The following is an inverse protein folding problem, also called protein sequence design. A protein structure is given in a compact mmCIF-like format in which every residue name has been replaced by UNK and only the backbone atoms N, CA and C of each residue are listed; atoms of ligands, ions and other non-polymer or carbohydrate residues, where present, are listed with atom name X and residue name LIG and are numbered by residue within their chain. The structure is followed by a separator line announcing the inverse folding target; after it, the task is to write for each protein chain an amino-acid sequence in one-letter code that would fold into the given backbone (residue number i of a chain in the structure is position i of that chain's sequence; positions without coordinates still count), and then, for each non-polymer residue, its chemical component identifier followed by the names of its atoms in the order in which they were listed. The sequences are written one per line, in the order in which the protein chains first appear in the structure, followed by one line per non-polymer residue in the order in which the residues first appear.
data_IF_834588877413
#
_entry.id   IF_834588877413
#
_cell.length_a   1.000
_cell.length_b   1.000
_cell.length_c   1.000
_cell.angle_alpha   90.00
_cell.angle_beta   90.00
_cell.angle_gamma   90.00
#
_symmetry.space_group_name_H-M   'P 1'
#
loop_
_entity.id
_entity.type
_entity.pdbx_description
1 polymer ?
#
# COMPACT_ATOMS: atom_id res chain seq x y z
N UNK A 1 13.55 15.48 -5.03
CA UNK A 1 11.73 15.60 -3.55
C UNK A 1 13.21 14.50 -2.80
N UNK A 2 12.98 15.13 -1.69
CA UNK A 2 13.41 14.83 0.14
C UNK A 2 12.66 13.69 0.52
N UNK A 3 13.39 12.86 1.24
CA UNK A 3 12.40 11.60 2.25
C UNK A 3 11.13 12.23 2.90
N UNK A 4 11.67 13.61 3.63
CA UNK A 4 10.25 14.08 4.56
C UNK A 4 9.43 14.59 3.38
N UNK A 5 9.92 15.45 2.21
CA UNK A 5 9.09 15.84 1.14
C UNK A 5 8.67 14.60 0.86
N UNK A 6 8.46 13.46 0.33
CA UNK A 6 7.56 12.49 -0.18
C UNK A 6 6.43 12.31 0.86
N UNK A 7 6.93 12.05 2.29
CA UNK A 7 6.21 11.75 3.52
C UNK A 7 5.11 12.63 3.69
N UNK A 8 5.76 14.07 3.84
CA UNK A 8 4.43 14.91 3.76
C UNK A 8 3.77 15.22 2.48
N UNK A 9 4.25 14.66 1.42
CA UNK A 9 3.13 15.23 0.43
C UNK A 9 1.92 13.70 0.64
N UNK A 10 2.04 12.63 0.83
CA UNK A 10 1.29 11.33 0.99
C UNK A 10 0.63 11.68 2.37
N UNK A 11 1.25 12.14 3.61
CA UNK A 11 0.15 12.81 4.32
C UNK A 11 -0.40 13.92 3.82
N UNK A 12 -0.61 14.74 3.68
CA UNK A 12 -1.08 16.19 2.88
C UNK A 12 -2.36 15.43 1.83
N UNK A 13 -1.93 14.50 1.38
CA UNK A 13 -3.35 13.52 0.17
C UNK A 13 -4.28 13.13 1.07
N UNK A 14 -3.52 12.00 2.68
CA UNK A 14 -4.87 11.35 3.00
C UNK A 14 -5.18 12.73 4.12
N UNK A 15 -5.29 13.46 4.25
CA UNK A 15 -5.30 14.72 4.91
C UNK A 15 -6.95 15.45 4.26
N UNK A 16 -7.07 15.19 2.89
CA UNK A 16 -7.97 15.96 1.49
C UNK A 16 -8.99 15.28 2.16
N UNK A 17 -10.20 16.13 2.23
CA UNK A 17 -12.07 15.45 2.16
C UNK A 17 -11.73 14.25 0.82
N UNK A 18 -13.16 13.49 0.79
CA UNK A 18 -12.96 12.78 -0.20
C UNK A 18 -12.86 11.41 -0.32
N UNK A 19 -13.24 10.49 -1.02
CA UNK A 19 -12.32 8.99 -0.99
C UNK A 19 -11.26 9.24 -1.78
N UNK A 20 -10.28 7.94 -1.91
CA UNK A 20 -9.38 7.70 -2.13
C UNK A 20 -8.75 8.06 -3.66
N UNK A 21 -9.68 8.24 -4.70
CA UNK A 21 -9.72 8.67 -6.06
C UNK A 21 -9.76 10.42 -5.85
N UNK A 22 -10.38 11.12 -5.40
CA UNK A 22 -10.55 12.58 -5.05
C UNK A 22 -9.33 12.61 -4.44
N UNK A 23 -8.92 12.09 -3.47
CA UNK A 23 -7.19 12.15 -2.74
C UNK A 23 -6.23 12.01 -3.96
N UNK A 24 -6.07 10.88 -4.68
CA UNK A 24 -5.08 10.53 -5.81
C UNK A 24 -5.25 12.05 -6.58
N UNK A 25 -6.37 12.18 -7.17
CA UNK A 25 -6.18 13.18 -8.26
C UNK A 25 -5.89 14.53 -7.18
N UNK A 26 -5.97 14.68 -6.26
CA UNK A 26 -5.37 16.38 -5.38
C UNK A 26 -3.94 16.01 -5.33
N UNK A 27 -3.49 14.72 -5.38
CA UNK A 27 -2.08 14.34 -4.62
C UNK A 27 -1.45 14.81 -6.48
N UNK A 28 -2.13 14.22 -7.58
CA UNK A 28 -1.72 14.90 -8.97
C UNK A 28 -1.80 16.00 -9.57
N UNK A 29 -2.46 16.64 -9.01
CA UNK A 29 -2.38 18.04 -9.31
C UNK A 29 -1.42 19.06 -8.32
N UNK A 30 -0.83 18.26 -7.33
CA UNK A 30 0.09 19.00 -5.98
C UNK A 30 1.53 18.22 -7.07
N UNK A 31 1.44 17.24 -7.73
CA UNK A 31 2.82 16.75 -8.08
C UNK A 31 2.56 17.83 -9.64
N UNK A 32 1.64 18.39 -10.22
CA UNK A 32 2.11 18.73 -11.41
C UNK A 32 2.48 20.34 -11.33
N UNK A 33 2.33 20.89 -10.10
CA UNK A 33 2.94 22.50 -9.76
C UNK A 33 4.68 22.30 -9.06
N UNK A 34 5.14 21.05 -9.26
CA UNK A 34 6.49 20.90 -9.17
C UNK A 34 7.27 20.65 -10.35
N UNK A 35 8.35 21.19 -10.13
CA UNK A 35 9.45 20.65 -11.46
C UNK A 35 9.19 19.03 -11.87
N UNK A 36 9.44 18.89 -13.67
CA UNK A 36 9.13 17.77 -13.91
C UNK A 36 10.75 16.43 -12.89
N UNK A 37 11.52 17.21 -12.70
CA UNK A 37 12.34 16.44 -11.70
C UNK A 37 11.98 15.86 -10.82
N UNK A 38 11.09 16.77 -9.77
CA UNK A 38 10.51 16.67 -8.52
C UNK A 38 9.24 15.44 -8.55
N UNK A 39 9.21 15.22 -9.85
CA UNK A 39 7.57 14.29 -10.35
C UNK A 39 8.31 12.91 -10.22
N UNK A 40 9.29 12.82 -11.19
CA UNK A 40 9.96 11.61 -11.73
C UNK A 40 10.77 11.33 -10.53
N UNK A 41 11.32 12.01 -9.44
CA UNK A 41 11.70 11.47 -8.28
C UNK A 41 10.56 11.14 -7.21
N UNK A 42 9.28 11.73 -7.01
CA UNK A 42 8.10 10.91 -6.45
C UNK A 42 8.23 9.69 -6.89
N UNK A 43 8.30 9.37 -7.98
CA UNK A 43 7.36 7.75 -8.58
C UNK A 43 8.78 6.99 -8.33
N UNK A 44 10.34 7.35 -8.27
CA UNK A 44 11.43 6.83 -8.07
C UNK A 44 11.16 6.37 -6.27
N UNK A 45 10.68 7.25 -5.91
CA UNK A 45 10.65 7.29 -4.19
C UNK A 45 8.78 6.49 -3.93
N UNK A 46 8.13 6.46 -4.33
CA UNK A 46 6.78 5.36 -4.41
C UNK A 46 7.60 4.05 -4.68
N UNK A 47 7.79 3.87 -6.04
CA UNK A 47 8.42 2.44 -6.15
C UNK A 47 9.56 2.25 -5.00
N UNK A 48 10.45 3.22 -4.75
CA UNK A 48 11.74 2.30 -3.86
C UNK A 48 11.06 2.12 -2.48
N UNK A 49 10.21 2.81 -1.77
CA UNK A 49 9.98 2.66 -1.00
C UNK A 49 8.85 1.42 -0.66
N UNK A 50 7.64 1.68 -1.58
CA UNK A 50 6.79 0.30 -1.59
C UNK A 50 7.34 -0.76 -1.81
N UNK A 51 8.74 -1.05 -2.02
CA UNK A 51 9.01 -1.99 -2.04
C UNK A 51 9.65 -2.69 -1.12
N UNK A 52 9.78 -1.99 -0.16
CA UNK A 52 10.36 -2.88 1.29
C UNK A 52 9.30 -2.99 1.76
N UNK A 53 8.36 -2.80 1.51
CA UNK A 53 7.50 -3.79 2.07
C UNK A 53 6.98 -4.85 1.04
N UNK A 54 7.72 -5.24 -0.29
CA UNK A 54 7.79 -6.61 -0.82
C UNK A 54 8.65 -7.60 -0.80
N UNK A 55 7.75 -8.27 0.91
CA UNK A 55 8.20 -9.46 1.32
C UNK A 55 7.07 -10.51 1.17
N UNK A 56 7.21 -11.67 1.21
CA UNK A 56 6.37 -12.97 1.61
C UNK A 56 5.55 -12.64 2.56
N UNK A 57 5.98 -12.56 3.49
CA UNK A 57 5.58 -12.70 4.58
C UNK A 57 4.39 -11.22 5.13
N UNK A 58 5.02 -10.21 4.10
CA UNK A 58 3.76 -9.02 4.51
C UNK A 58 3.09 -9.76 3.55
N UNK A 59 3.15 -9.99 2.20
CA UNK A 59 2.00 -10.86 1.52
C UNK A 59 1.23 -11.70 1.88
N UNK A 60 1.53 -12.80 2.76
CA UNK A 60 0.82 -13.49 3.80
C UNK A 60 -0.11 -12.71 4.81
N UNK A 61 0.42 -11.56 5.19
CA UNK A 61 -0.36 -10.75 6.06
C UNK A 61 -1.46 -9.49 5.06
N UNK A 62 -1.42 -9.26 4.20
CA UNK A 62 -2.48 -8.74 2.88
C UNK A 62 -3.58 -10.05 2.99
N UNK A 63 -3.22 -11.20 2.11
CA UNK A 63 -3.66 -12.06 2.00
C UNK A 63 -4.84 -12.69 3.49
N UNK A 64 -4.06 -12.55 4.61
CA UNK A 64 -4.83 -12.86 5.98
C UNK A 64 -5.94 -11.89 5.77
N UNK A 65 -6.00 -10.44 5.80
CA UNK A 65 -6.59 -9.38 5.67
C UNK A 65 -7.62 -9.32 4.57
N UNK A 66 -7.54 -9.74 3.45
CA UNK A 66 -8.24 -9.45 2.36
C UNK A 66 -8.74 -10.85 2.32
N UNK A 67 -8.88 -11.69 3.24
CA UNK A 67 -9.43 -12.86 2.42
C UNK A 67 -8.90 -13.65 1.27
N UNK A 68 -7.45 -13.44 0.86
CA UNK A 68 -7.00 -13.15 -0.57
C UNK A 68 -6.53 -12.40 -0.94
N UNK A 69 -5.13 -12.89 -1.93
CA UNK A 69 -4.97 -10.92 -2.61
C UNK A 69 -3.92 -11.34 -4.02
N UNK A 70 -4.59 -10.35 -5.03
CA UNK A 70 -4.01 -11.12 -6.13
C UNK A 70 -2.38 -10.45 -6.41
N UNK A 71 -1.74 -10.33 -7.71
CA UNK A 71 -0.12 -9.63 -7.58
C UNK A 71 -0.71 -8.04 -7.63
N UNK A 72 -2.07 -8.06 -8.55
CA UNK A 72 -2.47 -6.12 -7.98
C UNK A 72 -2.69 -5.34 -6.88
N UNK A 73 -3.99 -7.06 -6.48
CA UNK A 73 -4.42 -6.67 -5.17
C UNK A 73 -2.70 -5.73 -4.00
N UNK A 74 -2.39 -7.07 -3.95
CA UNK A 74 -1.00 -6.91 -3.13
C UNK A 74 -0.36 -5.12 -3.61
N UNK A 75 0.07 -5.02 -4.49
CA UNK A 75 0.38 -3.70 -4.61
C UNK A 75 -0.36 -2.33 -4.11
N UNK A 76 -1.65 -2.76 -4.40
CA UNK A 76 -2.63 -1.39 -3.92
C UNK A 76 -2.68 -1.38 -2.32
N UNK A 77 -2.55 -2.68 -1.78
CA UNK A 77 -2.31 -3.03 0.00
C UNK A 77 -1.16 -2.49 0.14
N UNK A 78 -0.23 -2.66 -0.57
CA UNK A 78 1.49 -1.73 -0.27
C UNK A 78 1.04 -0.13 -0.26
N UNK A 79 0.71 0.16 -1.42
CA UNK A 79 0.19 1.16 -1.72
C UNK A 79 -0.53 2.28 -0.37
N UNK A 80 -1.66 1.53 -0.11
CA UNK A 80 -2.67 1.73 1.33
C UNK A 80 -1.48 1.77 2.19
N UNK A 81 -0.83 0.86 2.39
CA UNK A 81 0.08 0.83 3.72
C UNK A 81 1.38 2.11 3.90
N UNK A 82 1.41 2.69 2.86
CA UNK A 82 2.02 3.72 2.65
C UNK A 82 0.98 4.71 3.36
N UNK A 83 0.13 5.23 3.10
CA UNK A 83 -0.88 6.43 3.80
C UNK A 83 -1.22 6.25 5.00
N UNK A 84 -0.70 4.83 5.95
CA UNK A 84 -0.96 5.03 7.29
C UNK A 84 0.02 5.75 7.96
N UNK A 85 1.16 6.72 7.04
CA UNK A 85 2.28 7.39 7.47
C UNK A 85 3.40 6.73 8.00
N UNK A 86 4.18 7.39 8.07
CA UNK A 86 6.04 6.99 8.17
C UNK A 86 6.21 6.13 8.92
N UNK A 87 5.97 6.11 10.20
CA UNK A 87 6.06 5.03 11.83
C UNK A 87 5.25 3.96 11.85
N UNK A 88 4.22 3.87 10.96
CA UNK A 88 3.04 2.54 10.72
C UNK A 88 3.75 2.03 9.90
N UNK A 89 4.39 2.42 8.83
CA UNK A 89 4.97 1.63 7.51
C UNK A 89 6.48 1.27 8.06
N UNK A 90 6.92 1.98 8.57
CA UNK A 90 8.27 1.08 9.01
C UNK A 90 8.23 -0.14 10.02
N UNK A 91 7.20 0.22 11.08
CA UNK A 91 7.13 -0.88 12.04
C UNK A 91 6.45 -2.26 11.26
N UNK A 92 5.51 -1.84 10.33
CA UNK A 92 4.78 -2.98 9.12
C UNK A 92 6.17 -3.81 8.53
N UNK A 93 6.77 -3.15 7.89
CA UNK A 93 8.03 -3.83 6.66
C UNK A 93 8.81 -4.00 7.65
N UNK A 94 9.93 -3.83 9.10
CA UNK A 94 9.80 -4.63 10.24
C UNK A 94 9.77 -5.77 10.75
N UNK A 95 8.31 -5.61 10.78
CA UNK A 95 7.03 -6.87 11.32
C UNK A 95 5.68 -6.82 11.08
N UNK A 96 5.27 -7.49 9.87
CA UNK A 96 4.27 -7.41 9.34
C UNK A 96 3.13 -7.65 10.05
N UNK A 97 2.97 -8.49 11.61
CA UNK A 97 1.93 -9.17 12.16
C UNK A 97 1.99 -7.87 12.99
N UNK A 98 2.73 -6.54 13.12
CA UNK A 98 2.21 -5.66 13.87
C UNK A 98 1.15 -4.54 13.48
N UNK A 99 0.73 -4.98 12.22
CA UNK A 99 -0.69 -4.63 11.55
C UNK A 99 -2.02 -5.06 12.09
N UNK A 100 -1.66 -6.06 13.18
CA UNK A 100 -2.98 -6.47 13.92
C UNK A 100 -2.85 -5.29 15.22
N UNK A 101 -1.85 -4.27 15.13
CA UNK A 101 -2.21 -3.27 15.83
C UNK A 101 -3.42 -1.83 15.68
N UNK A 102 -2.96 -1.91 14.21
CA UNK A 102 -3.24 -0.90 13.44
C UNK A 102 -5.09 -0.53 13.28
N UNK A 103 -5.37 0.38 14.23
CA UNK A 103 -6.98 1.12 14.33
C UNK A 103 -7.76 0.24 12.82
N UNK A 104 -7.18 0.98 12.04
CA UNK A 104 -8.21 0.47 10.81
C UNK A 104 -8.52 -1.38 10.47
N UNK A 105 -7.23 -1.95 10.75
CA UNK A 105 -6.77 -3.29 10.62
C UNK A 105 -7.87 -3.58 11.63
N UNK A 106 -7.93 -3.62 12.70
CA UNK A 106 -8.62 -3.86 13.94
C UNK A 106 -10.28 -3.80 13.64
N UNK A 107 -10.45 -2.42 13.39
CA UNK A 107 -12.07 -2.32 12.42
C UNK A 107 -12.55 -2.98 11.44
N UNK A 108 -11.54 -3.67 10.78
CA UNK A 108 -11.98 -4.36 9.77
C UNK A 108 -12.19 -5.90 10.04
N UNK A 109 -11.31 -6.24 10.97
CA UNK A 109 -11.64 -7.79 11.68
C UNK A 109 -12.95 -7.43 12.80
N UNK A 110 -12.99 -6.53 13.32
CA UNK A 110 -14.33 -6.50 14.16
C UNK A 110 -15.78 -6.67 13.15
N UNK A 111 -15.99 -6.31 11.65
CA UNK A 111 -16.98 -6.77 10.94
C UNK A 111 -16.57 -7.85 9.78
N UNK A 112 -17.69 -8.79 9.54
CA UNK A 112 -17.62 -9.63 8.52
C UNK A 112 -17.19 -8.76 6.94
N UNK A 113 -16.43 -9.50 6.15
CA UNK A 113 -15.94 -8.91 5.26
C UNK A 113 -17.71 -8.37 4.09
N UNK A 114 -18.15 -9.23 4.18
CA UNK A 114 -19.70 -8.67 3.00
C UNK A 114 -20.22 -7.17 3.56
N UNK A 115 -19.97 -6.65 4.84
CA UNK A 115 -20.21 -5.39 5.05
C UNK A 115 -19.23 -4.40 4.87
N UNK A 116 -17.86 -4.41 4.44
CA UNK A 116 -17.08 -3.96 4.15
C UNK A 116 -17.65 -2.88 2.99
N UNK A 117 -17.50 -1.87 2.56
CA UNK A 117 -17.94 -0.64 1.62
C UNK A 117 -16.43 -0.61 0.98
N UNK A 118 -16.33 0.09 -0.37
CA UNK A 118 -15.36 0.11 -1.35
C UNK A 118 -13.97 0.93 -0.27
N UNK A 119 -14.25 1.75 0.41
CA UNK A 119 -13.44 2.68 1.29
C UNK A 119 -13.08 1.76 2.73
N UNK A 120 -13.70 0.54 2.98
CA UNK A 120 -13.37 0.07 3.84
C UNK A 120 -11.93 -0.82 3.42
N UNK A 121 -11.63 -1.75 2.05
CA UNK A 121 -10.80 -2.26 1.82
C UNK A 121 -9.26 -1.16 1.82
N UNK A 122 -8.42 -2.10 2.74
CA UNK A 122 -7.26 -1.65 2.44
C UNK A 122 -6.34 -1.75 1.18
N UNK A 123 -6.95 -1.10 0.11
CA UNK A 123 -6.17 -1.08 -1.43
C UNK A 123 -6.33 0.89 -1.34
N UNK A 124 -5.23 0.74 -2.71
CA UNK A 124 -5.32 2.38 -2.98
C UNK A 124 -4.64 1.98 -3.85
N UNK A 125 -5.74 1.98 -5.36
CA UNK A 125 -4.85 1.60 -6.47
C UNK A 125 -4.69 2.92 -7.33
N UNK A 126 -5.65 3.73 -6.81
CA UNK A 126 -5.62 5.11 -8.05
C UNK A 126 -3.91 6.18 -7.14
N UNK A 127 -3.16 5.46 -6.41
CA UNK A 127 -2.02 5.89 -6.15
C UNK A 127 -1.02 5.75 -6.91
N UNK A 128 -1.22 4.79 -7.76
CA UNK A 128 -0.32 4.38 -8.36
C UNK A 128 -0.13 4.82 -9.89
N UNK A 129 -0.97 5.80 -10.21
CA UNK A 129 -0.96 6.25 -11.18
C UNK A 129 -1.00 8.15 -11.17
N UNK A 130 -1.18 8.44 -9.95
CA UNK A 130 -0.71 9.86 -9.48
C UNK A 130 0.47 10.26 -10.43
N UNK A 131 1.65 10.10 -9.77
CA UNK A 131 2.98 10.51 -10.79
C UNK A 131 2.85 10.40 -12.23
N UNK A 132 2.23 9.30 -12.78
CA UNK A 132 2.59 9.34 -14.60
C UNK A 132 1.36 10.40 -14.87
N UNK A 133 0.45 10.22 -13.81
CA UNK A 133 -0.61 11.19 -14.60
C UNK A 133 -0.16 12.98 -14.69
N UNK A 134 0.78 13.21 -13.02
CA UNK A 134 1.17 14.27 -13.62
C UNK A 134 2.25 14.77 -14.34
N UNK A 135 3.20 13.27 -14.67
CA UNK A 135 4.75 13.70 -15.55
C UNK A 135 3.89 13.37 -16.63
N UNK A 136 2.79 12.97 -17.25
CA UNK A 136 2.13 12.89 -18.80
C UNK A 136 1.68 14.34 -19.04
N UNK A 137 0.86 15.18 -17.79
CA UNK A 137 0.30 16.49 -18.17
C UNK A 137 1.71 17.45 -18.21
N UNK A 138 2.50 17.56 -17.58
CA UNK A 138 3.48 18.82 -17.76
C UNK A 138 4.51 18.57 -18.71
N UNK A 139 4.80 17.22 -19.21
CA UNK A 139 5.59 16.82 -20.52
C UNK A 139 4.93 16.81 -21.65
N UNK A 140 3.73 15.80 -21.74
CA UNK A 140 2.91 15.65 -23.18
C UNK A 140 3.52 14.33 -23.22
N UNK A 141 4.15 13.56 -22.52
CA UNK A 141 4.59 12.28 -22.94
C UNK A 141 4.08 11.17 -22.56
N UNK A 142 3.31 10.36 -22.91
CA UNK A 142 2.82 9.12 -23.00
C UNK A 142 3.46 8.24 -22.24
N UNK A 143 3.61 7.71 -20.76
CA UNK A 143 4.23 6.66 -20.37
C UNK A 143 5.75 6.96 -20.15
N UNK A 144 5.91 8.26 -20.25
CA UNK A 144 7.37 8.83 -19.85
C UNK A 144 7.66 8.32 -17.98
N UNK A 145 7.09 7.75 -16.98
CA UNK A 145 8.05 7.30 -16.30
C UNK A 145 8.64 5.85 -16.76
N UNK A 146 7.87 5.40 -17.35
CA UNK A 146 7.95 3.72 -17.54
C UNK A 146 9.37 3.60 -18.39
N UNK A 147 10.06 4.41 -18.51
CA UNK A 147 11.32 4.64 -19.61
C UNK A 147 12.26 4.63 -18.30
N UNK A 148 12.08 4.71 -16.99
CA UNK A 148 12.86 4.50 -15.37
C UNK A 148 13.48 3.35 -15.29
N UNK A 149 12.21 2.14 -15.76
CA UNK A 149 12.18 1.12 -15.80
C UNK A 149 12.10 0.73 -14.14
N UNK A 150 11.33 1.33 -13.76
CA UNK A 150 10.92 1.21 -11.79
C UNK A 150 10.06 -0.32 -11.59
N UNK A 151 10.39 -0.96 -10.29
CA UNK A 151 9.39 -2.09 -10.32
C UNK A 151 8.32 -1.76 -10.35
N UNK A 152 7.26 -2.76 -10.96
CA UNK A 152 5.89 -2.92 -11.04
C UNK A 152 5.35 -3.51 -10.02
N UNK A 153 3.76 -4.18 -10.23
CA UNK A 153 3.23 -4.87 -9.49
C UNK A 153 3.82 -6.72 -9.07
N UNK A 154 4.54 -6.88 -10.45
CA UNK A 154 4.72 -8.19 -11.28
C UNK A 154 6.23 -8.57 -10.73
N UNK A 155 6.89 -7.63 -9.87
CA UNK A 155 7.99 -7.83 -8.68
C UNK A 155 8.14 -8.74 -7.91
N UNK A 156 9.36 -9.82 -8.06
CA UNK A 156 9.41 -10.45 -7.25
C UNK A 156 9.83 -10.05 -5.60
N UNK A 157 9.42 -10.33 -4.69
CA UNK A 157 9.41 -10.32 -3.39
C UNK A 157 10.59 -10.55 -2.85
N UNK A 158 11.36 -9.85 -2.40
CA UNK A 158 12.44 -9.62 -1.66
C UNK A 158 13.49 -10.53 -1.08
N UNK A 159 12.62 -11.44 -0.31
CA UNK A 159 13.03 -12.30 1.07
C UNK A 159 13.03 -13.97 0.19
N UNK A 160 13.06 -14.95 0.68
CA UNK A 160 12.82 -16.43 0.79
C UNK A 160 11.26 -16.60 0.59
N UNK A 161 11.22 -17.06 -0.64
CA UNK A 161 9.78 -17.83 -0.49
C UNK A 161 9.46 -18.76 0.26
N UNK A 162 8.22 -19.04 0.52
CA UNK A 162 7.36 -19.96 1.73
C UNK A 162 6.40 -20.15 1.61
N UNK A 163 5.44 -20.97 1.85
CA UNK A 163 3.90 -21.57 1.55
C UNK A 163 3.05 -20.76 2.55
N UNK A 164 2.89 -19.62 1.54
CA UNK A 164 1.73 -18.56 2.78
C UNK A 164 0.47 -19.38 2.31
N UNK A 165 0.30 -20.16 2.19
CA UNK A 165 -1.36 -20.86 1.90
C UNK A 165 -0.68 -22.02 3.08
N UNK A 166 -0.06 -22.69 3.79
CA UNK A 166 0.42 -23.14 4.73
C UNK A 166 -0.21 -22.23 6.04
N UNK A 167 -1.31 -22.66 6.24
CA UNK A 167 -2.09 -22.02 7.81
C UNK A 167 -1.41 -21.88 9.33
N UNK A 168 -1.22 -23.43 9.48
CA UNK A 168 0.57 -23.30 10.47
C UNK A 168 1.96 -22.41 10.68
N UNK A 169 2.34 -22.34 9.24
CA UNK A 169 3.57 -21.51 9.15
C UNK A 169 2.99 -19.82 9.25
N UNK A 170 1.82 -19.46 8.37
CA UNK A 170 0.96 -18.43 8.46
C UNK A 170 0.72 -18.10 9.63
N UNK A 171 0.55 -18.75 10.93
CA UNK A 171 -0.18 -18.52 12.34
C UNK A 171 1.18 -18.52 13.12
N UNK A 172 2.54 -19.37 12.91
CA UNK A 172 3.73 -18.96 13.53
C UNK A 172 4.32 -17.86 13.22
N UNK A 173 4.28 -17.54 11.92
CA UNK A 173 4.60 -16.27 11.50
C UNK A 173 4.09 -14.76 11.74
N UNK A 174 2.96 -14.60 11.84
CA UNK A 174 1.80 -13.75 11.95
C UNK A 174 0.66 -13.93 12.73
N UNK A 175 1.20 -14.37 14.26
CA UNK A 175 0.63 -14.74 15.46
C UNK A 175 -0.76 -13.92 15.72
N UNK A 176 -0.46 -12.47 15.50
CA UNK A 176 -1.12 -11.56 16.27
C UNK A 176 -2.56 -11.19 15.50
N UNK A 177 -2.13 -11.45 13.79
CA UNK A 177 -3.15 -10.97 12.59
C UNK A 177 -3.43 -11.98 12.75
N UNK A 178 -3.29 -13.34 12.63
CA UNK A 178 -4.46 -14.80 13.30
C UNK A 178 -5.22 -14.63 13.89
N UNK A 179 -4.62 -14.61 15.25
CA UNK A 179 -5.43 -14.36 16.01
C UNK A 179 -7.06 -13.55 16.24
N UNK A 180 -6.69 -12.72 15.80
CA UNK A 180 -7.58 -11.50 14.92
C UNK A 180 -8.63 -11.57 13.94
N UNK A 181 -8.34 -11.96 13.29
CA UNK A 181 -8.91 -12.63 11.92
C UNK A 181 -9.69 -14.11 12.14
N UNK A 182 -9.11 -14.88 13.22
CA UNK A 182 -9.52 -16.57 13.51
C UNK A 182 -10.75 -16.25 14.37
N UNK A 183 -11.11 -15.35 15.35
CA UNK A 183 -11.37 -14.71 16.05
C UNK A 183 -13.07 -13.90 15.30
N UNK A 184 -12.32 -12.72 14.32
CA UNK A 184 -13.18 -12.44 13.52
C UNK A 184 -14.51 -13.89 12.67
N UNK A 185 -13.93 -14.59 12.14
CA UNK A 185 -14.24 -15.62 10.94
C UNK A 185 -15.22 -16.87 12.21
N UNK A 186 -14.84 -16.84 13.28
CA UNK A 186 -15.50 -17.49 14.36
C UNK A 186 -16.80 -16.97 15.00
N UNK A 187 -17.37 -15.56 14.72
CA UNK A 187 -18.65 -14.89 15.04
C UNK A 187 -18.95 -14.17 13.71
N UNK A 188 -18.81 -15.00 12.28
CA UNK A 188 -19.49 -14.47 11.18
C UNK A 188 -20.33 -15.28 11.04
#
# INVERSE_FOLDING_TARGET
MTDEGFWQLLGRATEQPGDRDEQSEWLTEELTRLPVGEVVEFARRLAEVRRRADTWTMWAAAHLVEEGCSADGFCYFQLWLLTLGREVFERAVADPDSLAEVPGVVALAGRPMREWSDQDWPEWESLDFAAHEAHQEVTGLESGLERLGLPGAAAKPVDAEWDIEDEDEVRARLPRLWSLFAAARAHA
#
